data_IF_088456425144
#
_entry.id   IF_088456425144
#
_cell.length_a   1.000
_cell.length_b   1.000
_cell.length_c   1.000
_cell.angle_alpha   90.00
_cell.angle_beta   90.00
_cell.angle_gamma   90.00
#
_symmetry.space_group_name_H-M   'P 1'
#
loop_
_entity.id
_entity.type
_entity.pdbx_description
1 polymer ?
#
# COMPACT_ATOMS: atom_id res chain seq x y z
N UNK A 1 15.32 9.74 -4.42
CA UNK A 1 16.41 8.48 -4.58
C UNK A 1 16.79 7.98 -2.87
N UNK A 2 15.97 6.53 -2.79
CA UNK A 2 16.53 6.59 -0.96
C UNK A 2 17.85 5.41 -1.52
N UNK A 3 18.55 6.31 -0.17
CA UNK A 3 19.97 6.21 0.38
C UNK A 3 19.53 4.48 0.97
N UNK A 4 20.44 3.34 0.16
CA UNK A 4 20.30 2.04 0.78
C UNK A 4 21.10 2.10 2.00
N UNK A 5 20.43 2.04 2.89
CA UNK A 5 20.82 1.67 4.27
C UNK A 5 21.88 0.72 4.55
N UNK A 6 23.11 1.04 5.06
CA UNK A 6 24.28 0.21 5.51
C UNK A 6 24.01 -0.42 6.35
N UNK A 7 23.19 -1.58 6.33
CA UNK A 7 23.00 -2.54 7.69
C UNK A 7 24.40 -3.28 7.90
N UNK A 8 24.38 -3.70 9.19
CA UNK A 8 25.47 -4.88 9.48
C UNK A 8 24.79 -6.77 9.48
N UNK A 9 25.29 -7.04 8.08
CA UNK A 9 24.50 -7.95 7.81
C UNK A 9 25.39 -9.08 9.01
N UNK A 10 25.98 -9.03 9.59
CA UNK A 10 26.33 -9.89 10.45
C UNK A 10 25.85 -10.14 11.95
N UNK A 11 24.97 -9.31 12.20
CA UNK A 11 23.83 -9.03 13.32
C UNK A 11 22.77 -10.12 12.50
N UNK A 12 22.29 -11.44 13.89
CA UNK A 12 21.51 -12.11 13.65
C UNK A 12 19.90 -11.18 13.47
N UNK A 13 19.31 -10.74 14.06
CA UNK A 13 18.39 -9.78 14.37
C UNK A 13 18.15 -9.20 12.69
N UNK A 14 19.29 -8.68 11.88
CA UNK A 14 19.24 -7.85 10.71
C UNK A 14 19.21 -9.11 9.89
N UNK A 15 19.65 -10.17 9.91
CA UNK A 15 19.43 -10.92 8.80
C UNK A 15 18.08 -11.69 8.97
N UNK A 16 17.16 -11.53 10.06
CA UNK A 16 15.91 -11.91 10.53
C UNK A 16 14.92 -11.11 9.95
N UNK A 17 14.81 -9.61 10.26
CA UNK A 17 14.48 -8.74 9.78
C UNK A 17 14.10 -8.67 8.20
N UNK A 18 15.29 -9.48 7.37
CA UNK A 18 15.48 -8.82 5.96
C UNK A 18 14.93 -10.08 5.40
N UNK A 19 14.79 -10.95 5.92
CA UNK A 19 14.21 -12.55 5.72
C UNK A 19 12.84 -11.92 5.72
N UNK A 20 12.18 -11.75 7.13
CA UNK A 20 10.55 -11.22 6.84
C UNK A 20 10.37 -10.13 6.55
N UNK A 21 11.03 -9.10 5.97
CA UNK A 21 10.49 -8.06 4.36
C UNK A 21 10.36 -8.79 3.13
N UNK A 22 11.34 -10.22 2.97
CA UNK A 22 11.16 -10.87 1.89
C UNK A 22 9.79 -11.81 2.11
N UNK A 23 9.45 -12.40 2.76
CA UNK A 23 8.49 -13.25 3.19
C UNK A 23 7.02 -12.55 2.82
N UNK A 24 7.30 -11.54 3.64
CA UNK A 24 5.73 -10.45 3.47
C UNK A 24 5.64 -9.69 2.24
N UNK A 25 6.64 -9.40 1.53
CA UNK A 25 6.56 -9.08 -0.05
C UNK A 25 6.52 -10.42 -0.74
N UNK A 26 6.45 -11.65 -0.22
CA UNK A 26 6.02 -12.70 -1.45
C UNK A 26 4.61 -13.16 -0.72
N UNK A 27 4.16 -12.55 -0.04
CA UNK A 27 2.73 -12.77 0.64
C UNK A 27 1.25 -12.03 -0.36
N UNK A 28 0.58 -12.75 -0.84
CA UNK A 28 -0.56 -12.52 -1.37
C UNK A 28 -1.67 -12.43 -0.97
N UNK A 29 -2.12 -12.66 0.44
CA UNK A 29 -3.52 -12.86 1.14
C UNK A 29 -4.18 -11.19 0.99
N UNK A 30 -3.02 -10.34 1.09
CA UNK A 30 -4.36 -9.01 1.05
C UNK A 30 -5.08 -9.21 2.64
N UNK A 31 -4.34 -9.95 3.38
CA UNK A 31 -4.90 -9.66 5.27
C UNK A 31 -4.47 -8.57 5.58
N UNK A 32 -2.90 -8.53 5.45
CA UNK A 32 -2.26 -7.13 5.91
C UNK A 32 -1.23 -6.51 4.64
N UNK A 33 -0.79 -5.83 4.90
CA UNK A 33 0.61 -5.15 4.42
C UNK A 33 1.35 -4.78 5.33
N UNK A 34 2.72 -5.22 5.43
CA UNK A 34 3.72 -4.33 6.05
C UNK A 34 4.89 -4.14 4.90
N UNK A 35 5.56 -2.97 5.82
CA UNK A 35 7.00 -2.55 5.26
C UNK A 35 7.86 -1.95 5.73
N UNK A 36 8.82 -2.47 6.25
CA UNK A 36 10.02 -1.62 7.01
C UNK A 36 10.07 -0.42 6.19
N UNK A 37 10.65 1.04 7.00
CA UNK A 37 11.17 1.69 6.05
C UNK A 37 12.54 1.35 5.35
N UNK A 38 12.84 2.58 4.75
CA UNK A 38 14.19 2.39 3.40
C UNK A 38 15.21 3.06 4.11
N UNK A 39 14.75 3.84 4.99
CA UNK A 39 16.13 4.82 5.97
C UNK A 39 16.06 3.88 7.34
N UNK A 40 15.52 3.56 7.91
CA UNK A 40 15.49 2.61 9.29
C UNK A 40 14.39 1.17 9.02
N UNK A 41 15.56 0.14 8.98
CA UNK A 41 14.70 -1.37 8.51
C UNK A 41 14.16 -1.71 9.96
N UNK A 42 14.39 -0.61 11.50
CA UNK A 42 13.70 -1.69 12.55
C UNK A 42 12.64 -0.47 12.94
N UNK A 43 11.66 0.42 12.07
CA UNK A 43 10.78 0.96 12.15
C UNK A 43 9.83 0.84 10.96
N UNK A 44 8.84 0.47 11.32
CA UNK A 44 7.70 -0.72 10.31
C UNK A 44 6.28 0.07 10.16
N UNK A 45 5.57 0.49 8.85
CA UNK A 45 4.67 0.85 8.59
C UNK A 45 3.90 -0.51 8.24
N UNK A 46 2.80 -0.85 8.86
CA UNK A 46 1.89 -1.85 8.40
C UNK A 46 0.27 -1.09 8.65
N UNK A 47 -0.47 -1.79 7.88
CA UNK A 47 -1.84 -1.84 7.60
C UNK A 47 -2.64 -3.65 7.69
N UNK A 48 -3.56 -3.27 8.53
CA UNK A 48 -4.15 -4.83 9.42
C UNK A 48 -5.61 -4.49 8.44
N UNK A 49 -6.07 -4.96 7.34
CA UNK A 49 -7.82 -5.45 7.24
C UNK A 49 -8.52 -5.99 7.94
N UNK A 50 -9.56 -5.36 8.52
CA UNK A 50 -10.70 -5.30 9.69
C UNK A 50 -10.87 -6.40 9.32
N UNK A 51 -11.74 -7.76 10.40
CA UNK A 51 -12.07 -9.31 9.90
C UNK A 51 -13.54 -8.31 9.48
N UNK A 52 -14.29 -9.87 8.69
CA UNK A 52 -15.04 -9.80 8.00
C UNK A 52 -16.11 -9.57 9.03
N UNK A 53 -17.59 -9.11 8.41
CA UNK A 53 -18.69 -8.75 9.44
C UNK A 53 -18.55 -7.97 10.35
N UNK A 54 -17.51 -7.45 10.93
CA UNK A 54 -17.23 -6.58 11.99
C UNK A 54 -17.35 -5.12 11.20
N UNK A 55 -17.58 -4.32 12.30
CA UNK A 55 -17.67 -2.85 11.89
C UNK A 55 -16.38 -2.23 11.47
N UNK A 56 -15.03 -3.01 11.74
CA UNK A 56 -13.63 -2.71 11.23
C UNK A 56 -13.87 -2.85 9.74
N UNK A 57 -14.76 -3.77 9.26
CA UNK A 57 -14.43 -4.23 7.65
C UNK A 57 -14.31 -3.12 7.05
N UNK A 58 -12.95 -3.15 5.99
CA UNK A 58 -13.31 -2.35 4.92
C UNK A 58 -14.33 -2.60 4.04
N UNK A 59 -15.13 -1.52 3.78
CA UNK A 59 -16.02 -1.18 2.98
C UNK A 59 -15.25 -0.45 1.84
N UNK A 60 -14.85 -1.39 0.58
CA UNK A 60 -14.26 -0.46 -0.76
C UNK A 60 -15.63 0.83 -0.34
N UNK A 61 -14.58 1.73 -0.47
CA UNK A 61 -15.48 2.90 -0.84
C UNK A 61 -15.85 2.90 -2.20
N UNK A 62 -17.06 3.28 -2.27
CA UNK A 62 -17.79 2.85 -3.26
C UNK A 62 -16.92 3.95 -4.60
N UNK A 63 -16.95 3.18 -5.63
CA UNK A 63 -16.17 3.60 -6.72
C UNK A 63 -16.82 4.85 -6.64
N UNK A 64 -15.94 6.04 -6.26
CA UNK A 64 -16.91 7.49 -6.38
C UNK A 64 -17.06 7.63 -7.81
N UNK A 65 -18.47 7.56 -7.77
CA UNK A 65 -19.04 8.08 -9.05
C UNK A 65 -18.33 9.44 -9.91
N UNK A 66 -17.20 9.31 -9.80
CA UNK A 66 -16.57 10.93 -10.94
C UNK A 66 -17.69 10.65 -12.21
N UNK A 67 -18.56 11.63 -12.30
CA UNK A 67 -19.38 11.58 -13.57
C UNK A 67 -19.10 11.09 -14.38
N UNK A 68 -19.82 9.71 -15.47
CA UNK A 68 -19.88 10.19 -16.66
C UNK A 68 -20.23 11.77 -17.10
N UNK A 69 -19.20 12.82 -17.15
CA UNK A 69 -19.45 13.97 -18.00
C UNK A 69 -19.01 13.96 -19.22
N UNK A 70 -19.99 13.15 -19.72
CA UNK A 70 -20.22 13.08 -20.87
C UNK A 70 -20.03 14.60 -21.47
N UNK A 71 -19.26 15.16 -22.00
CA UNK A 71 -18.81 16.53 -23.02
C UNK A 71 -19.99 16.79 -23.83
N UNK A 72 -21.29 17.52 -23.34
CA UNK A 72 -21.80 18.07 -23.51
C UNK A 72 -21.15 19.76 -24.20
N UNK A 73 -20.96 19.04 -25.47
CA UNK A 73 -20.20 20.01 -26.21
C UNK A 73 -21.23 21.08 -26.76
N UNK A 74 -21.48 22.99 -26.14
CA UNK A 74 -22.49 23.28 -26.94
C UNK A 74 -22.17 24.10 -28.43
N UNK A 75 -23.23 24.56 -28.95
CA UNK A 75 -23.41 25.82 -29.62
C UNK A 75 -22.61 25.04 -31.08
N UNK A 76 -23.50 25.41 -32.38
CA UNK A 76 -23.56 25.16 -33.03
C UNK A 76 -23.83 27.06 -33.46
N UNK A 77 -23.01 27.68 -34.51
CA UNK A 77 -23.24 28.86 -34.79
C UNK A 77 -22.20 29.12 -36.46
N UNK A 78 -22.61 30.34 -36.95
CA UNK A 78 -23.53 30.11 -37.90
C UNK A 78 -22.89 30.23 -39.36
N UNK A 79 -23.52 29.91 -40.60
CA UNK A 79 -22.82 29.85 -42.08
C UNK A 79 -21.57 29.98 -42.56
#
# INVERSE_FOLDING_TARGET
MAEAPKFNLRNPAVKRIMQEIKEIRQDTSGDFLAEALETDIFEWHFVIRGPRDTEFEVRAADPCSCGDERASSPGRAPR
#
